data_IF_145912663902
#
_entry.id   IF_145912663902
#
_cell.length_a   1.000
_cell.length_b   1.000
_cell.length_c   1.000
_cell.angle_alpha   90.00
_cell.angle_beta   90.00
_cell.angle_gamma   90.00
#
_symmetry.space_group_name_H-M   'P 1'
#
loop_
_entity.id
_entity.type
_entity.pdbx_description
1 polymer ?
#
# COMPACT_ATOMS: atom_id res chain seq x y z
N UNK A 1 -27.19 8.39 2.69
CA UNK A 1 -26.09 8.31 1.82
C UNK A 1 -24.87 9.34 1.85
N UNK A 2 -23.77 9.31 1.94
CA UNK A 2 -22.33 10.20 1.83
C UNK A 2 -21.91 10.02 0.59
N UNK A 3 -21.43 10.88 -0.39
CA UNK A 3 -20.88 10.57 -1.92
C UNK A 3 -19.64 9.99 -1.37
N UNK A 4 -19.30 8.82 -1.96
CA UNK A 4 -18.03 8.49 -1.33
C UNK A 4 -17.09 9.01 -2.43
N UNK A 5 -16.11 10.35 -2.14
CA UNK A 5 -15.33 10.89 -3.28
C UNK A 5 -14.29 9.95 -3.22
N UNK A 6 -14.32 9.23 -4.30
CA UNK A 6 -12.86 8.37 -4.80
C UNK A 6 -11.83 9.51 -4.83
N UNK A 7 -11.12 9.36 -3.48
CA UNK A 7 -9.85 9.91 -3.73
C UNK A 7 -9.18 9.34 -4.79
N UNK A 8 -8.86 9.45 -6.07
CA UNK A 8 -7.73 8.96 -7.35
C UNK A 8 -6.49 9.04 -6.49
N UNK A 9 -6.15 7.97 -6.34
CA UNK A 9 -4.55 7.20 -6.01
C UNK A 9 -3.77 8.10 -6.89
N UNK A 10 -2.57 9.17 -6.42
CA UNK A 10 -1.61 9.70 -7.43
C UNK A 10 -1.15 8.97 -8.53
N UNK A 11 -0.41 9.60 -9.84
CA UNK A 11 -0.17 8.70 -10.72
C UNK A 11 0.98 8.21 -10.33
N UNK A 12 1.94 8.49 -9.75
CA UNK A 12 3.25 7.46 -9.76
C UNK A 12 3.34 6.64 -8.42
N UNK A 13 2.18 6.30 -7.56
CA UNK A 13 2.10 4.85 -7.24
C UNK A 13 0.75 4.41 -7.74
N UNK A 14 0.14 4.84 -8.56
CA UNK A 14 -0.45 3.73 -8.95
C UNK A 14 0.52 3.01 -10.34
N UNK A 15 1.58 3.87 -10.99
CA UNK A 15 2.17 3.06 -11.95
C UNK A 15 3.30 2.26 -11.16
N UNK A 16 3.56 2.41 -10.07
CA UNK A 16 4.41 1.78 -9.36
C UNK A 16 4.06 0.44 -8.70
N UNK A 17 3.25 0.79 -8.16
CA UNK A 17 2.55 -0.73 -7.14
C UNK A 17 1.28 -1.45 -8.35
N UNK A 18 0.48 -0.90 -9.61
CA UNK A 18 -0.07 -1.48 -10.30
C UNK A 18 1.00 -2.10 -11.42
N UNK A 19 1.78 -1.37 -11.85
CA UNK A 19 2.39 -2.11 -13.11
C UNK A 19 4.24 -2.59 -12.87
N UNK A 20 5.02 -1.66 -12.38
CA UNK A 20 6.10 -1.69 -12.14
C UNK A 20 6.61 -2.77 -11.43
N UNK A 21 5.92 -2.54 -10.07
CA UNK A 21 6.64 -3.82 -8.95
C UNK A 21 5.76 -4.93 -9.34
N UNK A 22 4.92 -5.43 -9.42
CA UNK A 22 4.25 -6.56 -10.41
C UNK A 22 5.50 -7.48 -11.31
N UNK A 23 5.57 -6.69 -12.28
CA UNK A 23 6.03 -7.09 -13.09
C UNK A 23 7.91 -7.37 -12.83
N UNK A 24 7.88 -6.99 -12.15
CA UNK A 24 9.85 -7.12 -11.54
C UNK A 24 10.15 -8.06 -10.98
N UNK A 25 8.34 -8.84 -9.60
CA UNK A 25 8.51 -9.90 -8.94
C UNK A 25 8.25 -10.92 -9.46
N UNK A 26 7.12 -10.87 -10.83
CA UNK A 26 7.05 -11.60 -11.53
C UNK A 26 8.42 -12.20 -12.36
N UNK A 27 9.19 -11.37 -12.80
CA UNK A 27 10.56 -11.49 -13.30
C UNK A 27 11.42 -12.32 -12.77
N UNK A 28 11.30 -11.60 -10.96
CA UNK A 28 12.49 -12.37 -9.92
C UNK A 28 12.04 -13.67 -9.83
N UNK A 29 10.29 -14.43 -9.99
CA UNK A 29 9.90 -15.60 -9.82
C UNK A 29 10.51 -16.77 -11.09
N UNK A 30 10.64 -15.83 -12.51
CA UNK A 30 10.91 -16.54 -13.43
C UNK A 30 12.59 -17.09 -13.24
N UNK A 31 13.22 -15.95 -12.77
CA UNK A 31 14.74 -15.88 -12.35
C UNK A 31 14.84 -17.50 -11.82
N UNK A 32 14.14 -17.11 -10.34
CA UNK A 32 13.73 -18.24 -9.51
C UNK A 32 13.54 -19.41 -9.49
N UNK A 33 12.72 -19.75 -10.64
CA UNK A 33 12.12 -21.38 -10.91
C UNK A 33 12.75 -21.81 -12.15
N UNK A 34 12.86 -20.77 -13.25
CA UNK A 34 13.62 -21.33 -14.47
C UNK A 34 14.99 -21.52 -14.70
N UNK A 35 15.96 -19.74 -14.10
CA UNK A 35 17.43 -20.22 -14.50
C UNK A 35 17.68 -20.10 -12.86
N UNK A 36 17.47 -20.89 -12.46
CA UNK A 36 18.39 -20.76 -10.75
C UNK A 36 19.73 -20.91 -11.16
N UNK A 37 20.65 -21.34 -11.96
CA UNK A 37 21.95 -21.36 -11.84
C UNK A 37 22.34 -19.97 -11.85
N UNK A 38 21.71 -19.17 -13.11
CA UNK A 38 21.89 -17.84 -13.50
C UNK A 38 21.88 -16.87 -11.99
N UNK A 39 20.42 -16.99 -11.66
CA UNK A 39 20.09 -16.46 -10.42
C UNK A 39 21.39 -16.42 -9.23
N UNK A 40 21.38 -17.54 -8.59
CA UNK A 40 22.52 -17.94 -8.06
C UNK A 40 24.22 -16.86 -8.18
N UNK A 41 24.33 -17.10 -9.29
CA UNK A 41 25.42 -16.54 -9.96
C UNK A 41 25.27 -14.93 -9.51
N UNK A 42 24.26 -14.65 -10.01
CA UNK A 42 23.88 -13.21 -9.90
C UNK A 42 23.60 -12.88 -8.60
N UNK A 43 23.43 -13.20 -7.68
CA UNK A 43 23.71 -12.92 -6.13
C UNK A 43 24.48 -13.57 -5.67
N UNK A 44 24.99 -14.22 -6.08
CA UNK A 44 26.81 -14.56 -4.94
C UNK A 44 27.77 -15.16 -6.28
N UNK A 45 28.02 -14.03 -7.14
CA UNK A 45 29.19 -13.97 -7.83
C UNK A 45 30.54 -14.91 -7.63
N UNK A 46 31.05 -14.73 -6.38
CA UNK A 46 31.65 -15.25 -6.24
C UNK A 46 32.31 -17.17 -5.92
N UNK A 47 31.08 -17.87 -6.16
CA UNK A 47 30.79 -19.06 -6.23
C UNK A 47 30.03 -19.80 -6.89
N UNK A 48 30.24 -19.56 -8.43
CA UNK A 48 29.32 -20.13 -9.68
C UNK A 48 29.25 -21.57 -9.57
N UNK A 49 28.79 -22.55 -8.52
CA UNK A 49 28.57 -23.28 -8.63
C UNK A 49 26.97 -23.98 -9.39
N UNK A 50 26.92 -24.88 -9.52
CA UNK A 50 25.09 -25.45 -10.17
C UNK A 50 24.59 -25.75 -8.81
N UNK A 51 23.07 -25.26 -8.86
CA UNK A 51 22.65 -25.29 -7.29
C UNK A 51 22.17 -26.74 -7.43
N UNK A 52 22.84 -27.09 -6.06
CA UNK A 52 22.72 -28.07 -5.32
C UNK A 52 21.18 -28.66 -4.97
N UNK A 53 20.57 -29.89 -4.90
CA UNK A 53 19.35 -29.93 -4.33
C UNK A 53 18.45 -29.37 -3.55
N UNK A 54 19.18 -28.85 -2.35
CA UNK A 54 18.43 -27.93 -1.40
C UNK A 54 18.20 -26.99 -1.56
N UNK A 55 19.44 -26.43 -2.52
CA UNK A 55 18.87 -24.33 -3.70
C UNK A 55 17.87 -24.66 -3.80
N UNK A 56 17.58 -25.78 -4.83
CA UNK A 56 16.74 -25.80 -5.64
C UNK A 56 15.23 -26.09 -5.19
N UNK A 57 15.12 -26.96 -4.17
CA UNK A 57 13.80 -26.50 -3.32
C UNK A 57 13.69 -25.45 -2.70
N UNK A 58 14.77 -24.96 -2.15
CA UNK A 58 14.78 -23.19 -1.41
C UNK A 58 14.29 -22.04 -2.78
N UNK A 59 14.73 -22.42 -3.79
CA UNK A 59 14.42 -21.45 -5.00
C UNK A 59 13.09 -21.33 -5.32
N UNK A 60 12.98 -23.01 -5.69
CA UNK A 60 11.45 -23.39 -5.94
C UNK A 60 10.32 -22.45 -4.60
N UNK A 61 10.39 -23.25 -3.94
CA UNK A 61 9.28 -22.04 -3.04
C UNK A 61 9.47 -20.43 -2.83
N UNK A 62 11.10 -20.16 -3.35
CA UNK A 62 10.80 -18.38 -3.60
C UNK A 62 10.39 -18.05 -4.73
N UNK A 63 10.44 -19.19 -5.54
CA UNK A 63 9.97 -18.51 -7.13
C UNK A 63 7.92 -18.38 -6.56
N UNK A 64 7.71 -19.61 -5.96
CA UNK A 64 6.30 -19.52 -5.40
C UNK A 64 5.53 -18.49 -4.60
N UNK A 65 6.60 -18.23 -3.68
CA UNK A 65 6.20 -16.78 -3.19
C UNK A 65 6.14 -15.62 -3.92
N UNK A 66 7.64 -15.47 -4.75
CA UNK A 66 7.29 -14.25 -5.61
C UNK A 66 6.27 -13.87 -6.67
N UNK A 67 5.95 -15.24 -7.24
CA UNK A 67 4.79 -15.37 -7.97
C UNK A 67 3.23 -14.58 -7.02
N UNK A 68 3.20 -15.53 -5.95
CA UNK A 68 1.98 -15.02 -5.36
C UNK A 68 2.22 -13.93 -4.97
N UNK A 69 3.27 -13.10 -4.83
CA UNK A 69 3.07 -11.33 -4.63
C UNK A 69 3.08 -10.75 -5.75
N UNK A 70 3.33 -11.39 -6.83
CA UNK A 70 3.36 -10.20 -7.99
C UNK A 70 1.58 -10.60 -8.51
N UNK A 71 1.16 -11.65 -8.06
CA UNK A 71 -0.43 -11.74 -8.48
C UNK A 71 -1.13 -10.76 -7.37
N UNK A 72 -0.80 -11.06 -6.05
CA UNK A 72 -1.60 -10.43 -4.95
C UNK A 72 -1.64 -8.95 -5.13
N UNK A 73 -0.17 -8.39 -5.38
CA UNK A 73 -0.09 -6.88 -5.97
C UNK A 73 -0.50 -6.46 -6.96
N UNK A 74 -0.79 -7.68 -7.87
CA UNK A 74 -1.34 -7.10 -9.28
C UNK A 74 -3.19 -7.30 -8.93
N UNK A 75 -3.97 -7.81 -8.36
CA UNK A 75 -5.08 -7.84 -8.65
C UNK A 75 -5.60 -7.26 -7.06
N UNK A 76 -5.05 -7.40 -5.76
CA UNK A 76 -5.49 -6.86 -4.98
C UNK A 76 -5.88 -5.48 -4.85
N UNK A 77 -4.81 -4.49 -5.53
CA UNK A 77 -4.91 -3.21 -5.46
C UNK A 77 -5.76 -2.79 -6.72
N UNK A 78 -6.12 -3.56 -7.83
CA UNK A 78 -7.28 -3.34 -8.72
C UNK A 78 -8.16 -3.92 -7.96
N UNK A 79 -8.41 -4.38 -7.65
CA UNK A 79 -10.02 -5.17 -7.28
C UNK A 79 -10.48 -3.97 -6.16
N UNK A 80 -9.72 -2.87 -5.46
CA UNK A 80 -10.49 -1.94 -5.24
C UNK A 80 -10.12 -0.90 -5.15
N UNK A 81 -10.44 0.35 -5.03
CA UNK A 81 -10.10 1.56 -4.67
C UNK A 81 -10.53 2.47 -3.22
N UNK A 82 -10.64 1.32 -2.46
CA UNK A 82 -10.38 1.32 -0.66
C UNK A 82 -8.93 2.08 -0.20
N UNK A 83 -8.23 2.87 0.03
CA UNK A 83 -6.91 3.63 0.62
C UNK A 83 -6.81 2.34 1.92
N UNK A 84 -7.57 2.13 2.52
CA UNK A 84 -7.21 1.43 3.93
C UNK A 84 -7.11 -0.19 3.60
N UNK A 85 -7.70 -0.83 2.54
CA UNK A 85 -7.01 -1.68 2.10
C UNK A 85 -5.95 -1.81 1.79
N UNK A 86 -5.42 -0.99 0.49
CA UNK A 86 -4.30 -0.41 0.32
C UNK A 86 -3.05 -0.26 1.40
N UNK A 87 -3.36 0.27 2.47
CA UNK A 87 -2.47 0.71 3.60
C UNK A 87 -1.86 -0.53 4.33
N UNK A 88 -2.93 -1.38 4.14
CA UNK A 88 -3.32 -2.86 5.26
C UNK A 88 -2.14 -3.68 4.33
N UNK A 89 -2.40 -3.96 3.02
CA UNK A 89 -1.44 -4.47 2.46
C UNK A 89 -0.28 -4.12 1.87
N UNK A 90 -0.03 -2.92 1.95
CA UNK A 90 1.23 -2.70 1.14
C UNK A 90 2.39 -2.52 2.88
N UNK A 91 1.68 -2.70 4.05
CA UNK A 91 2.56 -2.77 4.99
C UNK A 91 2.87 -4.13 5.52
N UNK A 92 1.88 -5.30 4.73
CA UNK A 92 2.64 -6.31 4.98
C UNK A 92 3.81 -6.59 3.47
N UNK A 93 3.74 -5.86 2.48
CA UNK A 93 4.82 -5.59 1.79
C UNK A 93 5.86 -4.48 1.77
N UNK A 94 5.96 -3.97 3.17
CA UNK A 94 7.00 -3.31 3.63
C UNK A 94 7.89 -4.36 4.82
N UNK A 95 6.84 -4.53 5.41
CA UNK A 95 7.18 -5.94 6.22
C UNK A 95 8.52 -6.52 5.68
N UNK A 96 7.66 -7.58 4.31
CA UNK A 96 8.76 -8.27 3.47
C UNK A 96 10.06 -7.34 2.67
N UNK A 97 9.59 -6.52 2.15
CA UNK A 97 11.01 -5.82 2.44
C UNK A 97 12.08 -5.31 3.01
N UNK A 98 11.53 -5.32 4.43
CA UNK A 98 12.86 -5.10 5.12
C UNK A 98 13.31 -6.22 5.70
N UNK A 99 12.35 -7.09 5.51
CA UNK A 99 13.24 -8.77 5.68
C UNK A 99 13.86 -9.03 4.44
N UNK A 100 13.67 -8.24 3.73
CA UNK A 100 14.46 -9.52 2.31
C UNK A 100 15.95 -8.05 2.66
N UNK A 101 15.87 -6.42 2.65
CA UNK A 101 17.19 -6.34 2.99
C UNK A 101 17.89 -6.24 4.34
N UNK A 102 17.18 -7.02 5.41
CA UNK A 102 18.07 -7.39 6.54
C UNK A 102 19.20 -8.87 5.75
N UNK A 103 18.23 -9.93 4.98
CA UNK A 103 18.89 -10.79 4.49
C UNK A 103 19.90 -10.47 3.62
N UNK A 104 19.77 -9.71 2.84
CA UNK A 104 20.79 -9.48 1.99
C UNK A 104 21.61 -8.44 3.07
N UNK A 105 21.98 -7.64 3.75
CA UNK A 105 22.62 -6.70 5.02
C UNK A 105 23.69 -8.47 5.71
N UNK A 106 22.68 -9.73 6.56
CA UNK A 106 23.60 -10.45 6.61
C UNK A 106 24.70 -11.38 5.91
N UNK A 107 24.16 -11.55 4.59
CA UNK A 107 25.01 -11.95 3.67
C UNK A 107 26.30 -11.16 3.40
N UNK A 108 25.90 -9.70 2.49
CA UNK A 108 26.96 -9.37 1.86
C UNK A 108 27.60 -8.27 2.91
N UNK A 109 26.58 -7.88 4.02
CA UNK A 109 27.49 -6.90 4.70
C UNK A 109 27.97 -7.56 6.15
N UNK A 110 27.72 -8.71 6.74
CA UNK A 110 28.55 -9.61 7.30
C UNK A 110 29.79 -10.30 6.70
N UNK A 111 29.38 -10.57 5.45
CA UNK A 111 30.56 -11.21 4.66
C UNK A 111 31.47 -10.45 3.83
N UNK A 112 30.84 -9.38 3.09
CA UNK A 112 31.60 -8.69 2.25
C UNK A 112 32.04 -7.28 2.72
N UNK A 113 33.31 -7.39 4.53
CA UNK A 113 34.38 -6.24 5.12
C UNK A 113 32.91 -4.68 5.37
N UNK A 114 31.84 -4.68 5.06
CA UNK A 114 30.69 -3.78 5.19
C UNK A 114 30.62 -2.88 4.09
N UNK A 115 31.39 -3.01 3.22
CA UNK A 115 31.72 -1.72 2.34
C UNK A 115 31.06 -1.90 1.15
N UNK A 116 31.11 -3.64 0.49
CA UNK A 116 30.60 -3.80 -0.75
C UNK A 116 28.57 -3.58 -0.64
N UNK A 117 28.34 -3.48 0.36
CA UNK A 117 26.74 -3.24 0.57
C UNK A 117 26.05 -1.82 0.29
N UNK A 118 27.60 -0.87 0.82
CA UNK A 118 26.92 0.90 0.68
C UNK A 118 27.75 1.52 -0.22
N UNK A 119 28.50 0.72 -1.55
CA UNK A 119 29.08 0.66 -2.25
C UNK A 119 28.09 0.63 -3.63
N UNK A 120 27.20 1.27 -3.31
CA UNK A 120 25.89 1.30 -4.96
C UNK A 120 25.95 1.73 -6.21
N UNK A 121 27.75 2.16 -6.38
CA UNK A 121 28.21 2.65 -7.38
C UNK A 121 29.14 0.97 -8.01
N UNK A 122 29.12 0.33 -6.97
CA UNK A 122 29.59 -1.12 -8.05
C UNK A 122 28.73 -2.19 -8.04
N UNK A 123 27.62 -1.62 -8.00
CA UNK A 123 26.85 -2.93 -8.01
C UNK A 123 26.49 -3.39 -9.23
N UNK A 124 26.61 -4.51 -9.39
CA UNK A 124 25.95 -5.34 -10.89
C UNK A 124 24.75 -5.13 -10.90
N UNK A 125 24.30 -5.53 -12.58
CA UNK A 125 22.61 -5.38 -12.59
C UNK A 125 21.92 -6.07 -11.52
N UNK A 126 22.19 -7.47 -11.05
CA UNK A 126 21.51 -8.13 -10.15
C UNK A 126 21.26 -7.38 -8.80
N UNK A 127 22.68 -6.32 -8.07
CA UNK A 127 22.26 -5.91 -7.68
C UNK A 127 21.62 -4.75 -7.21
N UNK A 128 21.29 -3.90 -8.01
CA UNK A 128 20.50 -3.12 -8.34
C UNK A 128 19.11 -3.80 -8.51
N UNK A 129 18.93 -4.50 -8.96
CA UNK A 129 17.08 -5.16 -8.94
C UNK A 129 17.37 -5.88 -7.63
N UNK A 130 18.35 -6.58 -7.03
CA UNK A 130 17.71 -7.32 -5.65
C UNK A 130 17.94 -5.80 -4.34
N UNK A 131 18.40 -5.30 -4.55
CA UNK A 131 18.50 -4.06 -3.37
C UNK A 131 18.43 -2.67 -4.03
N UNK A 132 18.82 -2.01 -4.51
CA UNK A 132 18.39 -0.53 -4.63
C UNK A 132 16.91 -0.45 -5.40
N UNK A 133 16.10 -1.69 -5.94
CA UNK A 133 14.94 -1.92 -6.68
C UNK A 133 14.01 -2.00 -5.40
N UNK A 134 14.48 -2.85 -4.64
CA UNK A 134 13.76 -2.69 -3.11
C UNK A 134 13.67 -2.20 -2.13
N UNK A 135 14.93 -1.15 -2.20
CA UNK A 135 14.82 0.44 -1.31
C UNK A 135 14.04 1.25 -2.19
N UNK A 136 13.56 1.34 -3.58
CA UNK A 136 12.76 2.38 -3.88
C UNK A 136 11.42 2.49 -3.36
N UNK A 137 11.05 0.90 -3.45
CA UNK A 137 9.72 0.05 -3.00
C UNK A 137 9.67 0.75 -1.66
N UNK A 138 10.50 -0.08 -1.11
CA UNK A 138 9.84 0.30 1.18
C UNK A 138 9.39 1.73 0.72
N UNK A 139 10.62 2.46 -0.13
CA UNK A 139 10.58 4.11 0.30
C UNK A 139 9.29 4.76 -0.60
N UNK A 140 8.58 4.14 -1.36
CA UNK A 140 7.57 4.70 -2.40
C UNK A 140 6.03 4.12 -1.15
N UNK A 141 6.32 2.91 -0.74
CA UNK A 141 5.78 2.14 0.35
C UNK A 141 5.46 2.89 1.67
N UNK A 142 6.33 3.78 2.06
CA UNK A 142 6.81 4.45 3.30
C UNK A 142 5.88 5.66 3.27
N UNK A 143 6.54 6.36 1.73
CA UNK A 143 5.80 7.65 1.58
C UNK A 143 4.04 7.37 1.44
N UNK A 144 3.62 6.15 0.94
CA UNK A 144 1.84 6.20 0.71
C UNK A 144 1.71 5.69 2.06
N UNK A 145 2.04 5.44 2.95
CA UNK A 145 1.56 4.78 3.92
C UNK A 145 1.77 5.94 5.00
N UNK A 146 2.40 7.11 4.61
CA UNK A 146 2.67 8.11 5.77
C UNK A 146 1.90 9.40 5.12
N UNK A 147 1.29 9.30 4.01
CA UNK A 147 0.46 9.90 3.10
C UNK A 147 1.14 11.64 2.33
N UNK A 148 2.14 10.90 1.83
CA UNK A 148 3.16 11.72 1.30
C UNK A 148 2.79 11.88 -0.41
N UNK A 149 2.06 13.29 -0.63
CA UNK A 149 1.58 13.10 -2.10
C UNK A 149 0.34 12.65 -2.57
N UNK A 150 -0.31 12.17 -1.02
CA UNK A 150 -1.85 11.48 -1.24
C UNK A 150 -2.86 12.89 -1.52
N UNK A 151 -2.49 14.28 -1.66
CA UNK A 151 -3.88 15.20 -1.45
C UNK A 151 -4.34 15.37 -0.09
N UNK A 152 -3.55 15.97 0.57
CA UNK A 152 -4.05 15.47 1.70
C UNK A 152 -5.39 16.10 2.04
N UNK A 153 -6.69 15.55 2.99
CA UNK A 153 -8.03 15.87 3.14
C UNK A 153 -8.27 17.43 2.99
N UNK A 154 -8.64 18.02 2.03
CA UNK A 154 -9.33 19.25 2.02
C UNK A 154 -10.44 18.76 3.35
N UNK A 155 -9.48 19.83 4.11
CA UNK A 155 -10.15 19.72 5.46
C UNK A 155 -11.59 19.32 5.76
N UNK A 156 -12.25 18.19 5.77
CA UNK A 156 -13.74 17.77 5.85
C UNK A 156 -14.13 18.62 7.12
N UNK A 157 -14.50 19.94 7.02
CA UNK A 157 -15.30 21.00 8.00
C UNK A 157 -16.36 20.43 8.58
N UNK A 158 -16.07 19.82 10.00
CA UNK A 158 -16.86 18.46 10.80
C UNK A 158 -18.19 19.47 10.61
N UNK A 159 -18.97 18.09 10.16
CA UNK A 159 -20.83 18.26 9.99
C UNK A 159 -21.30 19.29 10.98
N UNK A 160 -20.23 19.13 11.98
CA UNK A 160 -21.32 19.80 13.07
C UNK A 160 -21.34 21.39 13.27
N UNK A 161 -19.43 22.14 11.99
CA UNK A 161 -19.26 23.28 11.39
C UNK A 161 -19.92 23.90 10.46
N UNK A 162 -20.50 22.54 9.60
CA UNK A 162 -21.42 23.11 8.47
C UNK A 162 -22.34 23.20 8.87
N UNK A 163 -23.21 22.24 9.97
CA UNK A 163 -24.57 22.17 10.48
C UNK A 163 -24.74 23.66 11.09
N UNK A 164 -23.98 24.24 12.07
CA UNK A 164 -23.82 25.27 12.85
C UNK A 164 -24.00 26.55 11.59
N UNK A 165 -23.17 26.39 10.87
CA UNK A 165 -22.99 27.36 9.72
C UNK A 165 -24.41 27.38 9.02
N UNK A 166 -25.22 26.26 8.80
CA UNK A 166 -26.46 26.15 8.01
C UNK A 166 -27.59 27.18 9.13
N UNK A 167 -27.58 26.42 9.90
CA UNK A 167 -28.30 27.39 11.37
C UNK A 167 -27.76 28.42 11.28
N UNK A 168 -27.07 28.81 11.20
CA UNK A 168 -26.76 30.37 11.36
C UNK A 168 -26.87 31.27 10.24
N UNK A 169 -27.35 30.93 8.98
CA UNK A 169 -27.25 31.31 7.95
C UNK A 169 -28.70 31.52 7.10
N UNK A 170 -29.37 30.26 7.65
CA UNK A 170 -30.81 30.04 7.50
C UNK A 170 -31.47 31.94 8.07
N UNK A 171 -32.73 32.19 6.80
CA UNK A 171 -33.34 32.89 7.33
C UNK A 171 -34.20 32.30 8.34
N UNK A 172 -34.58 33.35 9.53
CA UNK A 172 -35.45 32.51 10.51
C UNK A 172 -37.32 32.57 9.93
N UNK A 173 -37.61 31.26 9.28
CA UNK A 173 -38.64 31.31 8.92
C UNK A 173 -39.72 31.30 10.10
N UNK A 174 -40.30 32.91 10.44
CA UNK A 174 -41.37 33.25 11.31
C UNK A 174 -42.11 32.04 11.10
N UNK A 175 -42.17 31.13 11.47
CA UNK A 175 -43.67 30.22 11.96
C UNK A 175 -44.71 31.21 12.86
N UNK A 176 -45.40 31.19 11.34
CA UNK A 176 -47.14 31.99 11.91
C UNK A 176 -48.36 31.38 11.76
N UNK A 177 -47.65 30.02 12.57
CA UNK A 177 -49.39 28.90 12.63
C UNK A 177 -48.88 28.20 13.70
N UNK A 178 -48.80 28.21 14.90
CA UNK A 178 -49.23 28.02 16.35
C UNK A 178 -50.39 28.26 16.36
N UNK A 179 -51.22 28.32 16.05
CA UNK A 179 -53.06 28.42 16.63
C UNK A 179 -53.10 27.03 17.73
N UNK A 180 -53.20 27.50 18.87
CA UNK A 180 -53.50 26.39 19.85
C UNK A 180 -54.61 24.72 19.66
N UNK A 181 -54.15 23.77 19.69
CA UNK A 181 -54.36 22.94 19.48
C UNK A 181 -56.05 22.22 20.72
N UNK A 182 -55.80 23.20 21.57
CA UNK A 182 -56.45 22.36 22.40
C UNK A 182 -58.53 23.09 22.17
N UNK A 183 -59.47 22.39 22.49
CA UNK A 183 -60.64 22.51 22.20
C UNK A 183 -61.12 22.71 23.91
N UNK A 184 -61.78 24.12 23.99
CA UNK A 184 -62.25 24.48 25.40
C UNK A 184 -63.62 23.54 25.89
N UNK A 185 -63.35 22.80 26.84
CA UNK A 185 -64.32 22.23 27.32
C UNK A 185 -65.19 22.94 27.87
N UNK A 186 -66.73 22.73 27.12
CA UNK A 186 -68.07 23.37 27.89
C UNK A 186 -68.74 22.17 28.36
N UNK A 187 -68.86 22.05 29.74
CA UNK A 187 -70.04 21.29 30.41
C UNK A 187 -71.14 21.98 30.30
N UNK A 188 -71.74 20.95 29.61
CA UNK A 188 -73.05 20.64 30.16
C UNK A 188 -73.78 19.16 30.05
N UNK A 189 -74.51 18.83 31.11
CA UNK A 189 -75.24 17.88 31.43
C UNK A 189 -75.58 17.42 32.87
N UNK A 190 -76.03 18.50 33.45
CA UNK A 190 -76.74 17.81 34.63
C UNK A 190 -78.40 17.56 34.40
N UNK A 191 -78.60 16.20 34.45
CA UNK A 191 -79.75 15.55 34.91
C UNK A 191 -79.58 13.94 35.04
#
# INVERSE_FOLDING_TARGET
MAPITSSTIPLPYTLFFLYIEPFFTALGAVYAFVLQHQYLTLTVPTNPLPPSLREQVVLNQLANLYLVFAISEACVLRATKDERVWKVFLIGLLVADFGHLASVWQVMGAGRAGAGYWEVWNYSKMDHGNLSFVYVGATIRACFLLGIGLGGDAKRKSPKILYKKLLMTSPRVRDTRLTDPWPKEHRLYDR
#
